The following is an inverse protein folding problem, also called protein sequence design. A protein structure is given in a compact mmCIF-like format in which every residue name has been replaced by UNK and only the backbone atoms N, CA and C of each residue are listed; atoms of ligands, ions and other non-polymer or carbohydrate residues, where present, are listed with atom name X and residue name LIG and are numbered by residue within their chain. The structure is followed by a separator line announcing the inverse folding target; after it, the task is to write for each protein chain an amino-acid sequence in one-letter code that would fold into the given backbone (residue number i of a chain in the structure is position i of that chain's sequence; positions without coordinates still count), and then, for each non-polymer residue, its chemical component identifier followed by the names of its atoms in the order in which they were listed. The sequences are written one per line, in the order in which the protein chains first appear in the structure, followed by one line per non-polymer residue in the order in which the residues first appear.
data_IF_199726563807
#
_entry.id   IF_199726563807
#
_cell.length_a   1.000
_cell.length_b   1.000
_cell.length_c   1.000
_cell.angle_alpha   90.00
_cell.angle_beta   90.00
_cell.angle_gamma   90.00
#
_symmetry.space_group_name_H-M   'P 1'
#
loop_
_entity.id
_entity.type
_entity.pdbx_description
1 polymer ?
#
# COMPACT_ATOMS: atom_id res chain seq x y z
N UNK A 1 25.98 28.10 24.13
CA UNK A 1 25.15 27.36 23.20
C UNK A 1 24.71 28.64 22.01
N UNK A 2 25.29 27.93 20.67
CA UNK A 2 25.25 28.95 19.89
C UNK A 2 23.39 28.38 19.12
N UNK A 3 22.57 29.23 19.12
CA UNK A 3 21.54 29.37 18.40
C UNK A 3 21.33 29.24 16.79
N UNK A 4 20.90 28.72 16.81
CA UNK A 4 21.09 27.90 14.81
C UNK A 4 19.91 29.48 14.21
N UNK A 5 20.62 30.07 12.56
CA UNK A 5 19.74 31.18 12.34
C UNK A 5 18.31 30.26 11.76
N UNK A 6 17.19 31.29 11.67
CA UNK A 6 16.29 30.94 10.71
C UNK A 6 15.99 30.21 9.81
N UNK A 7 17.61 30.67 8.96
CA UNK A 7 18.08 29.99 7.65
C UNK A 7 18.10 28.23 7.92
N UNK A 8 19.48 28.02 8.99
CA UNK A 8 19.26 27.08 9.31
C UNK A 8 18.77 25.98 10.12
N UNK A 9 17.52 26.59 10.66
CA UNK A 9 16.72 26.07 11.08
C UNK A 9 16.27 25.31 9.92
N UNK A 10 15.69 26.34 9.02
CA UNK A 10 14.84 25.71 7.73
C UNK A 10 15.18 24.52 7.14
N UNK A 11 16.47 24.29 6.89
CA UNK A 11 17.58 23.35 6.09
C UNK A 11 17.35 21.85 7.19
N UNK A 12 16.73 21.85 8.36
CA UNK A 12 16.93 20.82 9.53
C UNK A 12 15.53 20.40 9.33
N UNK A 13 14.26 21.16 9.28
CA UNK A 13 13.09 20.68 8.96
C UNK A 13 12.85 18.93 7.99
N UNK A 14 11.78 18.79 7.75
CA UNK A 14 11.55 17.38 7.04
C UNK A 14 11.26 17.99 5.87
N UNK A 15 10.25 18.83 5.18
CA UNK A 15 9.39 19.14 4.09
C UNK A 15 9.61 21.06 3.81
N UNK A 16 10.01 21.34 2.37
CA UNK A 16 10.09 22.78 1.88
C UNK A 16 8.88 23.18 2.53
N UNK A 17 7.52 22.55 2.53
CA UNK A 17 6.28 23.63 3.13
C UNK A 17 6.09 23.81 4.49
N UNK A 18 7.03 22.89 5.34
CA UNK A 18 7.09 23.30 6.18
C UNK A 18 7.97 23.98 7.05
N UNK A 19 8.61 25.21 6.04
CA UNK A 19 10.25 25.77 6.17
C UNK A 19 9.60 26.61 5.99
N UNK A 20 8.25 27.45 6.19
CA UNK A 20 8.19 29.04 5.84
C UNK A 20 7.75 29.46 7.53
N UNK A 21 8.26 30.47 7.22
CA UNK A 21 8.32 31.06 8.76
C UNK A 21 7.34 32.64 8.20
N UNK A 22 6.67 32.73 9.94
CA UNK A 22 6.18 34.34 10.20
C UNK A 22 6.56 35.40 10.58
N UNK A 23 6.88 36.21 9.67
CA UNK A 23 7.18 37.38 10.69
C UNK A 23 6.46 38.34 10.91
N UNK A 24 6.31 38.35 12.42
CA UNK A 24 5.12 39.31 12.95
C UNK A 24 5.80 40.88 13.06
N UNK A 25 6.90 41.16 12.49
CA UNK A 25 7.43 42.31 12.45
C UNK A 25 7.27 43.24 11.01
N UNK A 26 7.03 42.03 9.92
CA UNK A 26 6.80 42.90 8.72
C UNK A 26 5.57 42.20 8.13
N UNK A 27 5.15 41.62 9.02
CA UNK A 27 3.84 40.76 8.39
C UNK A 27 3.60 39.57 7.27
N UNK A 28 5.02 39.22 7.17
CA UNK A 28 5.43 38.62 5.75
C UNK A 28 6.05 37.13 6.27
N UNK A 29 5.44 36.26 4.93
CA UNK A 29 5.85 35.20 5.56
C UNK A 29 7.95 35.10 4.53
N UNK A 30 8.62 34.63 5.52
CA UNK A 30 9.36 34.25 4.71
C UNK A 30 9.80 32.95 4.20
N UNK A 31 10.44 32.72 3.19
CA UNK A 31 10.61 31.13 2.69
C UNK A 31 12.30 31.13 2.72
N UNK A 32 13.60 30.50 3.71
CA UNK A 32 14.64 30.84 3.57
C UNK A 32 15.03 29.62 2.47
N UNK A 33 13.89 28.34 2.46
CA UNK A 33 14.68 27.59 1.12
C UNK A 33 14.26 28.25 -0.17
N UNK A 34 13.46 29.09 -0.16
CA UNK A 34 13.21 29.53 -1.94
C UNK A 34 12.36 28.58 -2.39
N UNK A 35 11.88 27.36 -1.95
CA UNK A 35 11.37 26.38 -2.83
C UNK A 35 9.70 26.29 -2.21
N UNK A 36 9.51 26.19 -0.62
CA UNK A 36 8.37 26.38 0.14
C UNK A 36 7.30 26.13 -0.24
N UNK A 37 7.22 27.91 -0.71
CA UNK A 37 5.96 28.03 -1.39
C UNK A 37 5.45 27.95 -2.72
N UNK A 38 6.53 27.47 -3.65
CA UNK A 38 6.20 26.94 -4.91
C UNK A 38 5.82 25.50 -5.02
N UNK A 39 6.55 24.82 -4.12
CA UNK A 39 6.24 23.64 -3.29
C UNK A 39 4.66 23.06 -3.10
N UNK A 40 4.42 23.99 -2.16
CA UNK A 40 2.86 24.02 -1.53
C UNK A 40 1.93 24.13 -2.55
N UNK A 41 2.53 25.09 -3.48
CA UNK A 41 0.83 25.65 -4.91
C UNK A 41 1.00 24.68 -5.42
N UNK A 42 2.72 24.08 -6.20
CA UNK A 42 1.94 22.94 -7.09
C UNK A 42 1.95 21.61 -6.34
N UNK A 43 1.75 21.26 -4.65
CA UNK A 43 1.53 20.42 -4.40
C UNK A 43 2.46 19.11 -4.02
N UNK A 44 3.84 19.33 -3.83
CA UNK A 44 4.61 18.59 -4.02
C UNK A 44 5.33 18.30 -2.38
N UNK A 45 5.68 17.22 -2.09
CA UNK A 45 6.31 17.11 -1.12
C UNK A 45 7.66 16.79 -1.15
N UNK A 46 8.94 17.79 -0.51
CA UNK A 46 10.31 17.72 -0.55
C UNK A 46 10.99 17.99 -0.08
N UNK A 47 12.12 17.58 0.45
CA UNK A 47 12.96 17.78 1.57
C UNK A 47 13.90 19.23 1.32
N UNK A 48 14.47 19.92 2.47
CA UNK A 48 14.84 20.69 2.28
C UNK A 48 16.32 20.72 1.39
N UNK A 49 16.92 19.84 2.37
CA UNK A 49 17.99 18.94 2.16
C UNK A 49 17.95 17.54 0.81
N UNK A 50 19.37 16.95 0.42
CA UNK A 50 18.71 15.71 -0.11
C UNK A 50 18.18 14.45 0.91
N UNK A 51 16.97 13.92 -0.09
CA UNK A 51 15.90 12.97 0.94
C UNK A 51 16.89 12.12 1.71
N UNK A 52 17.74 11.25 1.05
CA UNK A 52 18.82 10.66 2.25
C UNK A 52 19.35 10.94 3.31
N UNK A 53 20.11 12.42 3.37
CA UNK A 53 20.10 13.07 4.42
C UNK A 53 19.66 13.28 5.32
N UNK A 54 18.06 14.07 4.93
CA UNK A 54 17.51 14.53 6.06
C UNK A 54 16.34 13.06 6.68
N UNK A 55 16.31 11.62 5.69
CA UNK A 55 15.89 11.02 6.60
C UNK A 55 16.78 10.24 7.48
N UNK A 56 18.27 10.09 7.53
CA UNK A 56 19.08 9.25 7.88
C UNK A 56 18.85 10.13 9.20
N UNK A 57 18.97 11.41 9.28
CA UNK A 57 18.91 12.65 10.31
C UNK A 57 17.68 12.45 11.36
N UNK A 58 16.53 11.77 11.08
CA UNK A 58 15.46 11.51 11.51
C UNK A 58 14.56 10.77 10.89
N UNK A 59 14.62 9.30 10.80
CA UNK A 59 13.73 8.43 9.87
C UNK A 59 12.51 8.49 10.22
N UNK A 60 11.62 9.32 11.28
CA UNK A 60 10.45 9.08 11.35
C UNK A 60 10.14 10.29 10.30
N UNK A 61 10.83 10.58 9.43
CA UNK A 61 10.32 11.68 8.28
C UNK A 61 9.87 11.22 7.14
N UNK A 62 10.17 9.75 6.94
CA UNK A 62 9.74 9.24 5.79
C UNK A 62 8.19 8.53 5.90
N UNK A 63 7.64 8.93 7.52
CA UNK A 63 6.44 8.39 7.71
C UNK A 63 5.42 9.52 7.67
N UNK A 64 6.25 10.67 8.11
CA UNK A 64 5.10 12.34 8.27
C UNK A 64 5.29 12.25 6.48
N UNK A 65 6.58 12.33 5.91
CA UNK A 65 6.41 12.27 4.18
C UNK A 65 5.21 12.31 3.46
N UNK A 66 4.63 10.25 3.83
CA UNK A 66 3.75 9.88 4.07
C UNK A 66 2.56 10.11 3.92
N UNK A 67 2.51 10.70 5.34
CA UNK A 67 1.07 11.01 5.69
C UNK A 67 0.77 13.01 5.28
N UNK A 68 1.64 13.39 5.09
CA UNK A 68 1.57 14.72 4.56
C UNK A 68 1.16 14.65 2.74
N UNK A 69 1.78 13.41 1.96
CA UNK A 69 1.64 13.06 0.69
C UNK A 69 -0.26 12.71 0.56
N UNK A 70 -0.58 12.09 1.64
CA UNK A 70 -1.91 11.36 1.45
C UNK A 70 -2.83 12.24 2.10
N UNK A 71 -2.97 13.24 3.38
CA UNK A 71 -3.94 14.60 4.08
C UNK A 71 -3.95 15.35 2.67
N UNK A 72 -2.88 16.11 2.06
CA UNK A 72 -2.81 17.03 1.08
C UNK A 72 -3.08 16.41 -0.58
N UNK A 73 -2.88 14.77 -0.49
CA UNK A 73 -3.46 14.74 -1.88
C UNK A 73 -1.71 15.46 -2.69
N UNK A 74 -0.80 15.35 -2.15
CA UNK A 74 0.44 16.12 -2.75
C UNK A 74 1.31 14.87 -3.24
N UNK A 75 2.14 15.32 -4.49
CA UNK A 75 3.17 14.28 -5.11
C UNK A 75 4.21 14.25 -4.50
N UNK A 76 4.77 12.87 -3.97
CA UNK A 76 6.33 12.73 -3.45
C UNK A 76 6.95 12.71 -4.75
N UNK A 77 8.03 13.94 -5.13
CA UNK A 77 8.74 13.15 -5.75
C UNK A 77 9.39 12.16 -5.75
N UNK A 78 9.90 11.77 -7.18
CA UNK A 78 10.71 10.25 -7.62
C UNK A 78 12.46 10.20 -6.68
N UNK A 79 13.13 11.37 -6.43
CA UNK A 79 13.89 11.28 -5.85
C UNK A 79 13.71 10.55 -4.22
N UNK A 80 12.25 11.27 -3.75
CA UNK A 80 12.16 10.82 -2.41
C UNK A 80 12.00 9.74 -1.92
N UNK A 81 10.95 9.36 -3.02
CA UNK A 81 10.59 8.08 -2.98
C UNK A 81 11.89 6.51 -2.77
N UNK A 82 12.83 7.24 -3.54
CA UNK A 82 13.88 6.02 -3.97
C UNK A 82 14.61 6.24 -2.64
N UNK A 83 14.84 7.72 -1.87
CA UNK A 83 15.60 7.30 -0.65
C UNK A 83 14.00 6.93 0.31
N UNK A 84 13.37 6.78 0.42
CA UNK A 84 12.20 5.96 1.29
C UNK A 84 12.58 4.32 1.04
N UNK A 85 13.09 3.87 -0.12
CA UNK A 85 12.88 2.58 0.12
C UNK A 85 14.43 2.30 -0.09
N UNK A 86 15.66 2.93 0.30
CA UNK A 86 16.79 2.66 0.57
C UNK A 86 16.91 1.62 2.02
N UNK A 87 18.20 1.16 2.04
CA UNK A 87 18.31 -0.02 3.26
C UNK A 87 18.99 0.79 3.95
N UNK A 88 19.77 1.45 3.97
CA UNK A 88 20.12 2.05 5.14
C UNK A 88 19.25 3.26 5.80
N UNK A 89 18.07 3.68 5.27
CA UNK A 89 16.69 4.73 5.84
C UNK A 89 16.07 3.60 6.44
N UNK A 90 15.68 2.35 5.39
CA UNK A 90 14.79 1.37 6.30
C UNK A 90 15.08 1.06 7.55
N UNK A 91 16.42 0.69 7.58
CA UNK A 91 16.97 0.18 8.96
C UNK A 91 17.34 0.82 10.23
N UNK A 92 17.66 2.48 9.91
CA UNK A 92 17.31 3.43 10.44
C UNK A 92 15.75 3.60 11.07
N UNK A 93 14.50 3.64 9.78
CA UNK A 93 13.47 3.21 11.14
C UNK A 93 13.23 2.43 11.79
N UNK A 94 13.95 1.27 11.60
CA UNK A 94 13.67 0.00 12.39
C UNK A 94 14.55 -0.03 13.90
N UNK A 95 15.61 0.94 13.81
CA UNK A 95 16.78 1.07 14.73
C UNK A 95 16.74 2.09 15.71
N UNK A 96 16.00 3.75 15.23
CA UNK A 96 15.79 4.42 15.48
C UNK A 96 14.83 4.97 15.88
N UNK A 97 13.57 4.75 15.44
CA UNK A 97 12.59 5.11 15.97
C UNK A 97 11.46 4.25 16.70
N UNK A 98 10.77 4.40 17.77
CA UNK A 98 10.62 4.27 18.91
C UNK A 98 8.92 3.59 18.34
N UNK A 99 8.55 2.55 18.86
CA UNK A 99 7.15 1.86 18.23
C UNK A 99 6.01 3.16 18.57
N UNK A 100 5.95 3.85 19.85
CA UNK A 100 4.59 4.83 19.84
C UNK A 100 4.83 5.96 18.85
N UNK A 101 6.20 6.44 18.55
CA UNK A 101 6.38 7.29 17.73
C UNK A 101 5.94 6.90 15.97
N UNK A 102 5.93 5.74 16.01
CA UNK A 102 5.28 5.16 14.26
C UNK A 102 3.89 4.94 14.95
N UNK A 103 3.27 4.66 16.10
CA UNK A 103 1.87 4.30 16.55
C UNK A 103 1.42 5.92 15.98
N UNK A 104 1.95 6.74 16.77
CA UNK A 104 1.20 8.01 16.62
C UNK A 104 1.30 8.52 15.50
N UNK A 105 2.40 8.55 14.38
CA UNK A 105 2.10 9.13 12.95
C UNK A 105 1.30 8.30 12.31
N UNK A 106 1.14 7.08 12.19
CA UNK A 106 -0.14 5.93 11.80
C UNK A 106 -1.57 6.62 12.16
N UNK A 107 -1.81 7.07 13.70
CA UNK A 107 -2.87 7.81 14.36
C UNK A 107 -3.46 8.91 13.44
N UNK A 108 -2.39 9.57 12.91
CA UNK A 108 -2.37 10.83 12.45
C UNK A 108 -3.09 10.55 11.32
N UNK A 109 -2.54 9.44 10.01
CA UNK A 109 -2.94 9.35 8.99
C UNK A 109 -4.01 8.86 8.98
N UNK A 110 -4.54 8.11 10.53
CA UNK A 110 -5.75 7.55 10.26
C UNK A 110 -6.85 8.84 10.19
N UNK A 111 -6.56 9.50 11.52
CA UNK A 111 -7.76 11.13 11.50
C UNK A 111 -7.80 11.81 10.65
N UNK A 112 -6.62 11.35 9.35
CA UNK A 112 -6.71 12.49 8.85
C UNK A 112 -7.05 12.15 7.13
N UNK A 113 -7.27 10.60 7.17
CA UNK A 113 -8.11 9.82 6.00
C UNK A 113 -9.85 9.35 6.35
N UNK A 114 -10.47 9.44 5.45
CA UNK A 114 -11.61 8.90 5.63
C UNK A 114 -11.89 8.03 6.56
N UNK A 115 -13.12 7.73 7.42
CA UNK A 115 -13.04 6.57 7.86
C UNK A 115 -13.05 5.41 7.39
N UNK A 116 -13.17 5.30 5.74
CA UNK A 116 -13.47 4.20 4.72
C UNK A 116 -11.19 4.09 4.54
N UNK A 117 -10.86 4.50 4.53
CA UNK A 117 -9.05 4.14 4.55
C UNK A 117 -8.86 3.87 5.58
N UNK A 118 -9.01 4.16 6.85
CA UNK A 118 -8.77 3.73 8.16
C UNK A 118 -9.08 2.29 8.49
N UNK A 119 -10.41 2.25 7.81
CA UNK A 119 -11.17 1.07 7.86
C UNK A 119 -10.66 -0.42 6.51
N UNK A 120 -9.94 0.09 5.66
CA UNK A 120 -9.35 -0.62 4.43
C UNK A 120 -8.12 -0.84 5.27
N UNK A 121 -7.23 -0.26 5.43
CA UNK A 121 -5.92 0.09 6.47
C UNK A 121 -5.88 -1.35 7.72
N UNK A 122 -6.81 -1.00 8.37
CA UNK A 122 -7.27 -2.06 9.32
C UNK A 122 -7.62 -3.58 9.09
N UNK A 123 -8.69 -3.96 8.25
CA UNK A 123 -8.61 -4.71 7.31
C UNK A 123 -7.74 -6.06 6.34
N UNK A 124 -6.79 -4.73 6.28
CA UNK A 124 -5.56 -4.96 5.03
C UNK A 124 -4.75 -5.55 6.30
N UNK A 125 -4.58 -4.99 7.22
CA UNK A 125 -3.38 -5.56 7.90
C UNK A 125 -4.02 -6.76 8.50
N UNK A 126 -5.04 -7.16 9.19
CA UNK A 126 -5.35 -8.09 9.10
C UNK A 126 -5.58 -9.34 8.89
N UNK A 127 -5.90 -9.10 6.84
CA UNK A 127 -5.72 -9.78 6.25
C UNK A 127 -4.64 -10.24 6.05
N UNK A 128 -3.43 -9.75 5.91
CA UNK A 128 -1.70 -9.96 5.73
C UNK A 128 -1.24 -10.60 6.96
N UNK A 129 -1.49 -10.28 8.10
CA UNK A 129 -1.64 -11.24 9.24
C UNK A 129 -1.55 -12.64 9.27
N UNK A 130 -3.19 -13.29 8.47
CA UNK A 130 -3.45 -14.35 8.08
C UNK A 130 -2.80 -15.04 7.24
N UNK A 131 -2.22 -14.38 5.89
CA UNK A 131 -1.84 -14.46 5.16
C UNK A 131 -0.07 -14.60 4.93
N UNK A 132 0.54 -13.81 5.96
CA UNK A 132 1.98 -13.72 6.34
C UNK A 132 2.52 -15.35 6.24
N UNK A 133 1.97 -16.44 7.13
CA UNK A 133 2.79 -17.69 7.74
C UNK A 133 2.52 -18.08 6.31
N UNK A 134 1.58 -18.10 5.45
CA UNK A 134 1.20 -19.15 4.28
C UNK A 134 1.81 -19.04 2.86
N UNK A 135 2.60 -17.75 2.82
CA UNK A 135 3.16 -17.22 1.87
C UNK A 135 5.08 -17.67 2.31
N UNK A 136 5.24 -17.69 3.20
CA UNK A 136 6.25 -17.94 4.09
C UNK A 136 6.72 -19.08 3.79
N UNK A 137 5.64 -20.43 4.63
CA UNK A 137 5.97 -21.75 4.71
C UNK A 137 5.85 -22.44 3.86
N UNK A 138 4.94 -22.02 2.27
CA UNK A 138 4.49 -22.86 0.97
C UNK A 138 3.12 -23.85 1.66
N UNK A 139 2.73 -23.89 2.84
CA UNK A 139 1.96 -25.18 3.12
C UNK A 139 0.75 -24.55 3.47
N UNK A 140 -0.59 -25.12 2.78
CA UNK A 140 -1.54 -25.46 2.91
C UNK A 140 -2.17 -24.59 3.93
N UNK A 141 -3.19 -24.11 3.27
CA UNK A 141 -3.88 -22.59 4.04
C UNK A 141 -5.11 -23.94 4.60
N UNK A 142 -5.45 -23.89 5.70
CA UNK A 142 -6.90 -24.34 6.72
C UNK A 142 -7.69 -22.85 5.92
N UNK A 143 -8.99 -23.47 5.33
CA UNK A 143 -10.02 -22.95 5.08
C UNK A 143 -10.59 -21.83 5.38
N UNK A 144 -10.15 -21.60 7.10
CA UNK A 144 -11.31 -20.90 8.21
C UNK A 144 -10.59 -19.62 8.28
N UNK A 145 -9.43 -19.23 8.02
CA UNK A 145 -8.90 -18.05 8.71
C UNK A 145 -9.60 -16.52 7.85
N UNK A 146 -9.79 -16.16 6.48
CA UNK A 146 -9.95 -15.62 5.59
C UNK A 146 -11.54 -15.43 5.52
N UNK A 147 -12.28 -16.39 5.46
CA UNK A 147 -14.27 -16.26 5.11
C UNK A 147 -13.68 -15.96 3.59
N UNK A 148 -13.02 -16.44 2.67
CA UNK A 148 -12.91 -16.08 1.66
C UNK A 148 -13.18 -17.71 0.86
N UNK A 149 -14.51 -17.81 0.33
CA UNK A 149 -14.82 -18.62 -1.03
C UNK A 149 -14.28 -18.82 -1.53
N UNK A 150 -13.61 -19.72 -2.07
CA UNK A 150 -12.24 -19.74 -2.99
C UNK A 150 -12.90 -20.79 -4.12
N UNK A 151 -12.05 -20.34 -5.58
CA UNK A 151 -12.85 -21.24 -6.75
C UNK A 151 -11.52 -22.47 -6.50
N UNK A 152 -12.53 -23.55 -7.10
CA UNK A 152 -11.54 -24.81 -7.37
C UNK A 152 -10.94 -24.68 -8.53
N UNK A 153 -9.29 -24.41 -8.20
CA UNK A 153 -8.41 -24.47 -8.62
C UNK A 153 -6.83 -25.18 -7.95
N UNK A 154 -5.83 -25.63 -8.54
CA UNK A 154 -4.55 -26.38 -8.00
C UNK A 154 -4.00 -25.55 -7.06
N UNK A 155 -4.01 -25.90 -5.85
CA UNK A 155 -3.59 -25.72 -4.97
C UNK A 155 -2.38 -24.48 -4.50
N UNK A 156 -1.59 -25.00 -5.30
CA UNK A 156 -0.44 -23.70 -6.27
C UNK A 156 -0.76 -22.23 -6.56
N UNK A 157 -2.40 -22.33 -6.73
CA UNK A 157 -2.68 -21.10 -7.57
C UNK A 157 -3.09 -20.28 -6.22
N UNK A 158 -3.49 -21.01 -4.80
CA UNK A 158 -4.69 -20.03 -4.10
C UNK A 158 -4.20 -19.53 -3.34
N UNK A 159 -2.45 -19.42 -3.42
CA UNK A 159 -1.76 -18.00 -2.84
C UNK A 159 -1.96 -17.04 -3.98
N UNK A 160 -1.63 -16.79 -5.11
CA UNK A 160 -1.78 -16.09 -6.21
C UNK A 160 -3.35 -15.24 -5.57
N UNK A 161 -4.41 -16.25 -5.78
CA UNK A 161 -5.82 -15.71 -6.07
C UNK A 161 -5.70 -14.90 -4.31
N UNK A 162 -5.30 -15.29 -3.40
CA UNK A 162 -5.84 -14.83 -2.22
C UNK A 162 -4.69 -13.23 -1.58
N UNK A 163 -3.44 -13.35 -2.06
CA UNK A 163 -3.02 -12.15 -2.00
C UNK A 163 -3.43 -11.19 -3.35
N UNK A 164 -3.86 -11.56 -4.45
CA UNK A 164 -4.48 -10.61 -5.28
C UNK A 164 -5.67 -10.11 -5.42
N UNK A 165 -6.19 -11.09 -4.28
CA UNK A 165 -7.81 -9.80 -3.44
C UNK A 165 -7.35 -9.26 -2.48
N UNK A 166 -6.48 -9.62 -1.62
CA UNK A 166 -6.04 -8.17 -0.74
C UNK A 166 -5.44 -7.16 -1.12
N UNK A 167 -4.99 -7.44 -2.26
CA UNK A 167 -4.03 -6.36 -2.89
C UNK A 167 -4.94 -5.30 -3.69
N UNK A 168 -6.05 -6.03 -4.52
CA UNK A 168 -7.19 -5.58 -5.06
C UNK A 168 -7.90 -4.50 -4.47
N UNK A 169 -8.23 -4.77 -3.16
CA UNK A 169 -8.74 -4.34 -1.89
C UNK A 169 -7.81 -3.27 -1.80
N UNK A 170 -6.43 -3.43 -0.95
CA UNK A 170 -5.57 -2.39 -0.80
C UNK A 170 -5.36 -1.23 -1.72
N UNK A 171 -4.99 -1.44 -3.28
CA UNK A 171 -4.37 -0.68 -3.64
C UNK A 171 -3.03 -0.70 -3.94
N UNK A 172 -2.85 0.58 -3.89
CA UNK A 172 -1.33 1.02 -3.53
C UNK A 172 -1.09 1.69 -2.34
N UNK A 173 -2.21 1.08 -1.14
CA UNK A 173 -1.40 1.10 0.26
C UNK A 173 -1.71 -0.21 0.42
N UNK A 174 -1.17 -1.04 -0.11
CA UNK A 174 -1.07 -2.39 0.19
C UNK A 174 0.43 -2.61 0.86
N UNK A 175 1.56 -2.35 0.59
CA UNK A 175 2.77 -2.03 1.25
C UNK A 175 2.57 -1.41 2.28
N UNK A 176 2.04 -0.44 2.56
CA UNK A 176 1.84 0.17 4.33
C UNK A 176 1.69 -0.79 5.09
N UNK A 177 0.09 -1.47 4.70
CA UNK A 177 -0.52 -2.77 5.22
C UNK A 177 0.30 -4.01 5.47
N UNK A 178 0.93 -4.46 4.78
CA UNK A 178 1.92 -5.62 4.89
C UNK A 178 3.12 -5.23 5.99
N UNK A 179 3.83 -3.89 5.71
CA UNK A 179 4.74 -2.96 6.49
C UNK A 179 3.91 -3.07 8.35
N UNK A 180 2.39 -2.40 8.22
CA UNK A 180 2.25 -2.80 9.72
C UNK A 180 1.84 -4.27 10.24
N UNK A 181 1.29 -5.32 9.35
CA UNK A 181 1.03 -6.65 9.60
C UNK A 181 2.39 -6.99 9.94
N UNK A 182 3.51 -7.12 9.34
CA UNK A 182 5.02 -7.25 9.61
C UNK A 182 5.47 -6.73 10.95
N UNK A 183 5.24 -5.68 11.29
CA UNK A 183 5.41 -4.57 12.73
C UNK A 183 4.68 -5.32 13.56
N UNK A 184 3.22 -6.02 13.80
CA UNK A 184 2.14 -6.04 14.81
C UNK A 184 2.86 -8.15 14.79
N UNK A 185 3.07 -8.68 14.12
CA UNK A 185 3.14 -9.99 14.22
C UNK A 185 4.12 -11.08 14.25
N UNK A 186 5.32 -10.12 15.01
CA UNK A 186 6.54 -11.19 15.36
C UNK A 186 7.60 -10.79 16.07
N UNK A 187 8.26 -11.06 16.23
CA UNK A 187 10.02 -10.43 16.85
C UNK A 187 10.68 -9.86 16.06
N UNK A 188 11.36 -8.81 17.05
CA UNK A 188 11.77 -7.22 15.81
C UNK A 188 12.54 -7.45 15.40
N UNK A 189 13.27 -8.33 15.54
CA UNK A 189 14.57 -8.97 14.51
C UNK A 189 14.32 -9.73 12.71
N UNK A 190 12.95 -10.55 12.90
CA UNK A 190 12.25 -11.07 11.73
C UNK A 190 11.25 -9.62 10.78
N UNK A 191 10.89 -8.91 11.61
CA UNK A 191 9.93 -8.18 10.72
C UNK A 191 10.30 -7.62 9.20
N UNK A 192 11.59 -7.26 9.11
CA UNK A 192 12.02 -7.11 8.12
C UNK A 192 12.09 -7.81 6.92
N UNK A 193 12.88 -8.89 7.29
CA UNK A 193 13.29 -10.23 6.36
C UNK A 193 11.29 -10.67 6.39
N UNK A 194 10.25 -11.18 6.96
CA UNK A 194 9.05 -11.21 6.63
C UNK A 194 8.56 -10.05 5.69
N UNK A 195 8.76 -8.76 6.18
CA UNK A 195 8.06 -8.08 4.56
C UNK A 195 9.08 -8.04 3.74
N UNK A 196 9.76 -8.04 4.16
CA UNK A 196 11.02 -8.35 2.28
C UNK A 196 10.73 -9.29 1.35
N UNK A 197 10.85 -10.97 2.21
CA UNK A 197 9.93 -11.90 1.72
C UNK A 197 8.73 -12.03 1.08
N UNK A 198 7.87 -11.40 1.51
CA UNK A 198 6.33 -11.22 1.41
C UNK A 198 6.01 -10.30 0.24
N UNK A 199 6.63 -9.32 0.26
CA UNK A 199 7.20 -8.23 -1.19
C UNK A 199 7.70 -8.83 -2.25
N UNK A 200 8.87 -9.41 -1.96
CA UNK A 200 9.37 -10.16 -3.39
C UNK A 200 8.24 -11.40 -3.91
N UNK A 201 7.93 -12.00 -2.88
CA UNK A 201 6.90 -12.92 -3.83
C UNK A 201 5.58 -12.35 -4.42
N UNK A 202 5.38 -11.25 -3.80
CA UNK A 202 4.28 -10.51 -4.40
C UNK A 202 4.80 -9.88 -5.83
N UNK A 203 5.84 -9.45 -6.07
CA UNK A 203 6.38 -8.88 -7.02
C UNK A 203 6.73 -9.90 -8.08
N UNK A 204 7.61 -11.32 -7.50
CA UNK A 204 7.56 -12.52 -8.40
C UNK A 204 6.05 -12.91 -9.13
N UNK A 205 5.37 -12.76 -8.24
CA UNK A 205 3.61 -13.23 -8.80
C UNK A 205 3.46 -12.00 -9.86
N UNK A 206 4.01 -10.81 -9.83
CA UNK A 206 3.23 -9.61 -10.95
C UNK A 206 2.10 -8.87 -10.33
N UNK A 207 1.54 -9.13 -8.98
CA UNK A 207 0.40 -8.79 -8.41
C UNK A 207 0.31 -7.18 -8.04
N UNK A 208 1.99 -6.54 -8.62
CA UNK A 208 2.36 -5.10 -7.73
C UNK A 208 1.36 -3.67 -7.96
N UNK A 209 0.56 -4.38 -8.84
CA UNK A 209 -0.30 -3.84 -9.58
C UNK A 209 -1.55 -3.87 -10.21
N UNK A 210 -2.41 -5.01 -9.43
CA UNK A 210 -3.33 -6.02 -10.03
C UNK A 210 -4.27 -5.31 -9.61
N UNK A 211 -5.03 -4.07 -9.09
CA UNK A 211 -5.83 -3.61 -9.02
C UNK A 211 -6.04 -2.70 -10.33
N UNK A 212 -5.36 -2.42 -11.31
CA UNK A 212 -5.10 -1.77 -12.67
C UNK A 212 -5.69 -2.42 -13.83
N UNK A 213 -5.46 -4.16 -13.23
CA UNK A 213 -5.95 -5.10 -14.07
C UNK A 213 -7.85 -5.06 -14.36
N UNK A 214 -8.37 -4.84 -15.48
CA UNK A 214 -9.47 -4.70 -15.80
C UNK A 214 -9.84 -5.97 -15.96
N UNK A 215 -11.15 -6.24 -15.58
CA UNK A 215 -11.83 -7.60 -16.02
C UNK A 215 -11.73 -8.22 -17.20
N UNK A 216 -11.50 -9.30 -17.63
CA UNK A 216 -11.84 -9.99 -18.90
C UNK A 216 -13.41 -9.70 -19.75
N UNK A 217 -14.29 -10.05 -18.68
CA UNK A 217 -15.93 -10.11 -18.91
C UNK A 217 -16.23 -9.22 -17.79
N UNK A 218 -17.08 -8.66 -18.54
CA UNK A 218 -18.65 -7.97 -17.80
C UNK A 218 -19.80 -9.01 -17.85
N UNK A 219 -20.80 -7.75 -16.84
CA UNK A 219 -21.64 -8.96 -16.43
C UNK A 219 -22.65 -8.61 -17.65
N UNK A 220 -22.67 -8.06 -18.82
CA UNK A 220 -23.58 -8.12 -20.06
C UNK A 220 -23.07 -9.70 -20.96
N UNK A 221 -21.62 -9.75 -20.78
CA UNK A 221 -21.20 -11.02 -21.45
C UNK A 221 -21.22 -12.71 -20.84
N UNK A 222 -21.53 -12.36 -19.51
CA UNK A 222 -21.93 -13.48 -18.43
C UNK A 222 -23.62 -13.84 -19.04
N UNK A 223 -24.50 -12.45 -19.20
CA UNK A 223 -25.76 -12.79 -19.20
C UNK A 223 -25.89 -13.49 -20.41
N UNK A 224 -25.15 -12.71 -21.91
CA UNK A 224 -25.12 -13.57 -23.20
C UNK A 224 -24.94 -15.11 -23.36
N UNK A 225 -23.42 -15.35 -22.43
CA UNK A 225 -22.74 -16.59 -22.40
C UNK A 225 -24.16 -17.61 -22.17
N UNK A 226 -24.76 -17.28 -20.79
CA UNK A 226 -25.70 -17.69 -19.94
C UNK A 226 -27.32 -18.26 -20.35
N UNK A 227 -27.32 -16.94 -21.50
CA UNK A 227 -28.76 -16.72 -22.18
C UNK A 227 -29.59 -16.34 -20.92
N UNK A 228 -29.20 -15.54 -19.76
CA UNK A 228 -29.97 -14.55 -19.12
C UNK A 228 -31.11 -13.41 -19.61
N UNK A 229 -31.74 -13.29 -19.63
CA UNK A 229 -32.55 -12.09 -19.55
C UNK A 229 -32.59 -10.58 -18.99
N UNK A 230 -31.59 -11.33 -17.50
CA UNK A 230 -31.84 -10.30 -16.01
C UNK A 230 -30.84 -10.63 -15.29
N UNK A 231 -30.09 -9.29 -14.96
CA UNK A 231 -28.74 -9.60 -14.10
C UNK A 231 -29.42 -9.90 -13.04
N UNK A 232 -29.30 -10.98 -12.02
CA UNK A 232 -29.06 -11.54 -10.59
C UNK A 232 -28.02 -11.83 -10.20
N UNK A 233 -28.62 -12.87 -9.00
CA UNK A 233 -26.96 -13.31 -8.11
C UNK A 233 -26.54 -14.24 -8.88
N UNK A 234 -26.81 -14.84 -10.09
CA UNK A 234 -25.60 -15.78 -10.77
C UNK A 234 -24.39 -14.76 -11.10
N UNK A 235 -25.49 -14.14 -11.83
CA UNK A 235 -24.36 -12.98 -12.58
C UNK A 235 -23.58 -12.49 -11.46
N UNK A 236 -23.67 -12.06 -10.23
CA UNK A 236 -22.74 -11.80 -9.56
C UNK A 236 -21.54 -13.39 -9.18
N UNK A 237 -22.45 -14.26 -8.84
CA UNK A 237 -21.71 -15.11 -8.11
C UNK A 237 -20.18 -15.39 -9.68
N UNK A 238 -20.38 -15.18 -10.83
CA UNK A 238 -19.48 -15.76 -11.80
C UNK A 238 -18.72 -14.46 -11.78
N UNK A 239 -19.26 -13.14 -11.63
CA UNK A 239 -18.40 -12.03 -11.72
C UNK A 239 -17.27 -11.89 -10.26
N UNK A 240 -17.58 -12.86 -8.85
CA UNK A 240 -16.80 -13.26 -8.44
C UNK A 240 -16.06 -14.25 -8.65
N UNK A 241 -16.17 -15.21 -9.31
CA UNK A 241 -15.25 -16.41 -9.79
C UNK A 241 -14.74 -15.88 -10.45
N UNK A 242 -14.91 -15.27 -11.66
CA UNK A 242 -13.70 -14.67 -12.65
C UNK A 242 -13.03 -13.51 -12.26
N UNK A 243 -13.18 -12.64 -10.99
CA UNK A 243 -12.04 -12.17 -10.32
C UNK A 243 -10.79 -12.81 -9.67
N UNK A 244 -11.61 -14.09 -9.24
CA UNK A 244 -10.48 -15.21 -8.61
C UNK A 244 -9.82 -16.23 -9.86
N UNK A 245 -10.19 -16.60 -11.29
CA UNK A 245 -9.74 -16.89 -11.55
C UNK A 245 -8.73 -16.20 -12.80
N UNK A 246 -9.16 -14.78 -12.85
CA UNK A 246 -8.13 -14.31 -13.72
C UNK A 246 -6.89 -13.83 -12.56
N UNK A 247 -6.80 -13.90 -11.07
CA UNK A 247 -6.02 -13.53 -10.78
C UNK A 247 -5.00 -15.13 -10.62
N UNK A 248 -6.07 -16.40 -10.76
CA UNK A 248 -5.30 -18.23 -11.04
C UNK A 248 -4.33 -17.55 -12.34
N UNK A 249 -5.15 -17.69 -12.91
CA UNK A 249 -4.49 -17.44 -14.64
C UNK A 249 -4.08 -16.44 -15.42
N UNK A 250 -3.46 -15.78 -14.95
CA UNK A 250 -2.83 -14.05 -15.57
C UNK A 250 -2.78 -14.13 -17.13
N UNK A 251 -2.58 -15.16 -17.53
CA UNK A 251 -2.77 -14.89 -19.37
C UNK A 251 -3.75 -15.86 -19.74
N UNK A 252 -4.88 -15.87 -18.95
CA UNK A 252 -5.92 -16.49 -19.77
C UNK A 252 -7.02 -16.22 -20.10
N UNK A 253 -7.76 -16.27 -21.59
CA UNK A 253 -8.43 -15.69 -22.47
C UNK A 253 -9.95 -15.74 -21.86
N UNK A 254 -10.63 -14.81 -22.60
CA UNK A 254 -11.92 -15.02 -22.67
C UNK A 254 -12.58 -16.39 -22.82
N UNK A 255 -12.06 -17.21 -23.63
CA UNK A 255 -12.83 -18.28 -24.09
C UNK A 255 -12.26 -19.44 -23.51
N UNK A 256 -11.17 -19.63 -22.92
CA UNK A 256 -10.68 -20.42 -21.26
C UNK A 256 -11.89 -20.21 -20.34
N UNK A 257 -11.97 -18.81 -20.17
CA UNK A 257 -12.73 -18.97 -19.01
C UNK A 257 -14.14 -19.10 -19.05
N UNK A 258 -15.06 -18.88 -20.17
CA UNK A 258 -15.96 -19.64 -19.97
C UNK A 258 -16.16 -21.41 -20.36
N UNK A 259 -14.98 -21.93 -20.75
CA UNK A 259 -14.51 -22.97 -21.18
C UNK A 259 -14.70 -23.66 -19.45
N UNK A 260 -13.97 -23.35 -19.04
CA UNK A 260 -14.12 -23.13 -17.10
C UNK A 260 -15.67 -23.45 -16.59
N UNK A 261 -15.83 -22.37 -16.92
CA UNK A 261 -17.53 -21.56 -16.09
C UNK A 261 -18.26 -23.00 -16.70
N UNK A 262 -18.24 -23.33 -17.64
CA UNK A 262 -19.12 -24.46 -18.36
C UNK A 262 -19.01 -25.91 -17.59
N UNK A 263 -17.44 -26.56 -17.18
CA UNK A 263 -16.77 -27.30 -16.44
C UNK A 263 -17.57 -27.71 -15.18
N UNK A 264 -17.20 -26.38 -14.52
CA UNK A 264 -17.79 -26.24 -13.12
C UNK A 264 -19.70 -25.68 -12.92
N UNK A 265 -20.39 -26.15 -14.13
CA UNK A 265 -21.55 -25.95 -14.06
C UNK A 265 -22.21 -27.37 -14.12
N UNK A 266 -21.69 -28.38 -14.82
CA UNK A 266 -21.53 -29.79 -15.35
C UNK A 266 -21.21 -30.71 -13.72
N UNK A 267 -20.47 -30.11 -12.77
CA UNK A 267 -20.42 -30.50 -11.54
C UNK A 267 -21.36 -30.23 -10.49
#
# INVERSE_FOLDING_TARGET
MQFGSPEEDAYRRDLTINTLFYNIHTCLVEDFTKRGLDDLKFGKIVTPLPPKVTFLDDPLRVLRAIRFSTRFGFEMLEELKVAALDNDVKSAILGKVSRERIAFEIDLMLKASDARDVMRLDDGVEKFLCLIPFVLSNEDMNKNDLKIDLIEVPVKLKSRILLGLVLREMKDLWRVALMLSSIVGGEVEKRKEVFMEVEKEILKLGLDKVWEVKHLVDGNDIMRHLELEKSGPVVKKWLRNLRQWQLAYRYGSVEEYFDWMKSQMEM
#
